data_IF_454046529400
#
_entry.id   IF_454046529400
#
_cell.length_a   1.000
_cell.length_b   1.000
_cell.length_c   1.000
_cell.angle_alpha   90.00
_cell.angle_beta   90.00
_cell.angle_gamma   90.00
#
_symmetry.space_group_name_H-M   'P 1'
#
loop_
_entity.id
_entity.type
_entity.pdbx_description
1 polymer ?
#
# COMPACT_ATOMS: atom_id res chain seq x y z
N UNK A 1 -8.95 -43.06 12.94
CA UNK A 1 -8.47 -42.13 12.45
C UNK A 1 -8.90 -40.91 12.63
N UNK A 2 -7.60 -40.20 13.21
CA UNK A 2 -7.95 -39.06 13.86
C UNK A 2 -8.58 -38.00 13.09
N UNK A 3 -9.15 -37.26 13.93
CA UNK A 3 -9.92 -36.33 12.66
C UNK A 3 -8.78 -34.85 13.25
N UNK A 4 -8.48 -34.83 14.41
CA UNK A 4 -8.03 -33.84 15.30
C UNK A 4 -6.47 -33.11 14.78
N UNK A 5 -5.92 -33.59 13.59
CA UNK A 5 -5.03 -33.41 12.88
C UNK A 5 -5.19 -32.57 11.54
N UNK A 6 -6.43 -32.38 11.54
CA UNK A 6 -6.80 -31.81 9.88
C UNK A 6 -7.81 -30.22 10.11
N UNK A 7 -7.88 -29.85 11.51
CA UNK A 7 -7.81 -28.99 11.80
C UNK A 7 -7.15 -27.49 12.49
N UNK A 8 -6.62 -26.69 11.59
CA UNK A 8 -5.88 -25.87 12.01
C UNK A 8 -6.79 -24.54 12.09
N UNK A 9 -6.59 -24.34 13.43
CA UNK A 9 -7.24 -22.72 13.94
C UNK A 9 -6.21 -21.84 14.47
N UNK A 10 -6.31 -20.91 13.88
CA UNK A 10 -5.91 -19.44 14.14
C UNK A 10 -6.60 -17.75 14.08
N UNK A 11 -6.07 -17.54 15.07
CA UNK A 11 -7.08 -16.05 15.01
C UNK A 11 -6.14 -15.36 14.20
N UNK A 12 -6.76 -14.79 12.94
CA UNK A 12 -7.13 -13.92 11.96
C UNK A 12 -7.61 -12.65 12.30
N UNK A 13 -6.65 -11.24 13.46
CA UNK A 13 -7.58 -10.06 13.02
C UNK A 13 -7.37 -9.47 12.21
N UNK A 14 -8.80 -9.11 11.21
CA UNK A 14 -8.75 -8.24 9.86
C UNK A 14 -8.82 -6.81 10.93
N UNK A 15 -7.37 -6.37 10.87
CA UNK A 15 -7.59 -5.18 10.78
C UNK A 15 -7.39 -4.17 9.31
N UNK A 16 -8.27 -3.48 8.83
CA UNK A 16 -7.94 -2.89 7.62
C UNK A 16 -7.48 -1.54 8.26
N UNK A 17 -6.12 -1.71 8.75
CA UNK A 17 -4.55 -0.61 8.83
C UNK A 17 -4.29 -0.20 7.70
N UNK A 18 -5.23 -0.22 6.37
CA UNK A 18 -4.72 0.54 5.37
C UNK A 18 -5.04 1.86 5.33
N UNK A 19 -4.47 2.56 4.93
CA UNK A 19 -3.94 4.45 5.02
C UNK A 19 -5.47 4.81 4.21
N UNK A 20 -6.03 5.07 4.65
CA UNK A 20 -7.09 6.20 3.87
C UNK A 20 -6.94 7.27 3.18
N UNK A 21 -6.87 7.23 1.98
CA UNK A 21 -6.30 8.27 1.17
C UNK A 21 -7.91 8.71 0.39
N UNK A 22 -8.13 10.18 0.45
CA UNK A 22 -9.44 10.80 -0.39
C UNK A 22 -8.63 11.08 -1.65
N UNK A 23 -9.57 11.08 -2.64
CA UNK A 23 -9.17 12.23 -4.37
C UNK A 23 -10.52 12.53 -4.39
N UNK A 24 -10.66 14.14 -4.43
CA UNK A 24 -11.62 14.52 -5.33
C UNK A 24 -11.10 15.20 -6.54
N UNK A 25 -11.71 14.81 -7.38
CA UNK A 25 -11.74 15.58 -8.67
C UNK A 25 -12.83 16.48 -8.93
N UNK A 26 -12.51 17.51 -9.46
CA UNK A 26 -13.43 18.03 -10.62
C UNK A 26 -14.40 17.04 -11.53
N UNK A 27 -13.87 17.78 -12.56
CA UNK A 27 -14.49 16.76 -13.91
C UNK A 27 -13.47 16.14 -14.29
N UNK A 28 -14.15 14.77 -14.18
CA UNK A 28 -13.31 13.55 -15.09
C UNK A 28 -12.70 13.72 -15.94
N UNK A 29 -11.11 13.67 -15.94
CA UNK A 29 -10.38 13.73 -17.22
C UNK A 29 -9.34 12.76 -17.13
N UNK A 30 -8.09 12.53 -18.38
CA UNK A 30 -7.88 11.36 -18.16
C UNK A 30 -6.48 11.42 -17.23
N UNK A 31 -6.11 12.38 -16.24
CA UNK A 31 -5.60 11.84 -14.85
C UNK A 31 -5.91 11.21 -13.82
N UNK A 32 -7.68 11.47 -13.55
CA UNK A 32 -8.36 11.27 -13.13
C UNK A 32 -8.67 9.62 -13.34
N UNK A 33 -8.43 9.22 -14.32
CA UNK A 33 -8.97 7.92 -15.41
C UNK A 33 -7.70 6.84 -14.88
N UNK A 34 -6.10 7.15 -14.91
CA UNK A 34 -5.34 6.76 -14.54
C UNK A 34 -4.81 6.74 -13.11
N UNK A 35 -5.10 7.82 -12.32
CA UNK A 35 -4.72 8.20 -10.69
C UNK A 35 -5.82 7.27 -10.15
N UNK A 36 -7.18 7.30 -10.64
CA UNK A 36 -7.25 6.28 -9.51
C UNK A 36 -7.49 4.95 -9.91
N UNK A 37 -7.34 4.47 -10.93
CA UNK A 37 -6.59 3.07 -11.42
C UNK A 37 -5.52 2.78 -10.32
N UNK A 38 -4.36 3.77 -10.43
CA UNK A 38 -3.35 3.59 -9.68
C UNK A 38 -3.27 3.43 -8.27
N UNK A 39 -4.42 4.23 -7.56
CA UNK A 39 -4.61 4.08 -6.46
C UNK A 39 -5.69 3.36 -6.24
N UNK A 40 -6.22 2.42 -6.96
CA UNK A 40 -7.36 1.32 -6.31
C UNK A 40 -6.21 -0.02 -6.59
N UNK A 41 -5.20 -0.42 -6.97
CA UNK A 41 -4.17 -1.10 -7.19
C UNK A 41 -3.16 -1.16 -6.35
N UNK A 42 -3.15 -0.13 -5.44
CA UNK A 42 -2.29 -0.07 -4.22
C UNK A 42 -2.59 -1.10 -3.14
N UNK A 43 -1.98 -1.53 -2.60
CA UNK A 43 -2.22 -2.77 -1.75
C UNK A 43 -2.41 -1.79 0.04
N UNK A 44 -1.40 -1.09 0.15
CA UNK A 44 -0.99 -0.03 1.51
C UNK A 44 -2.19 0.53 1.83
N UNK A 45 -3.10 1.25 0.52
CA UNK A 45 -4.15 2.12 1.25
C UNK A 45 -5.31 1.52 0.91
N UNK A 46 -6.54 2.33 1.43
CA UNK A 46 -7.75 2.26 1.08
C UNK A 46 -8.60 3.73 0.71
N UNK A 47 -8.77 3.38 -0.66
CA UNK A 47 -8.76 4.97 -1.20
C UNK A 47 -10.71 5.49 -1.43
N UNK A 48 -10.62 6.24 -1.01
CA UNK A 48 -11.77 6.98 -1.21
C UNK A 48 -11.73 7.80 -2.34
N UNK A 49 -12.69 8.05 -3.48
CA UNK A 49 -12.79 8.97 -4.57
C UNK A 49 -13.84 9.52 -4.66
N UNK A 50 -14.22 10.73 -5.00
CA UNK A 50 -15.09 11.51 -5.52
C UNK A 50 -14.49 11.95 -6.88
N UNK A 51 -15.60 12.40 -7.69
CA UNK A 51 -16.06 13.12 -8.59
C UNK A 51 -16.99 14.03 -9.03
N UNK A 52 -16.89 15.33 -9.43
CA UNK A 52 -17.77 15.92 -9.76
C UNK A 52 -18.79 15.57 -11.32
N UNK A 53 -20.05 15.07 -11.33
CA UNK A 53 -20.54 15.09 -12.37
C UNK A 53 -21.35 16.13 -12.95
N UNK A 54 -21.54 15.95 -14.34
CA UNK A 54 -21.77 16.93 -15.05
C UNK A 54 -22.83 17.78 -15.11
N UNK A 55 -23.59 17.48 -13.75
CA UNK A 55 -24.55 18.61 -12.98
C UNK A 55 -24.18 18.86 -11.82
N UNK A 56 -22.80 19.08 -11.62
CA UNK A 56 -22.04 19.67 -10.86
C UNK A 56 -22.20 18.77 -9.15
N UNK A 57 -22.86 18.02 -9.33
CA UNK A 57 -22.66 16.93 -8.32
C UNK A 57 -21.95 16.16 -7.99
N UNK A 58 -20.91 16.12 -6.60
CA UNK A 58 -19.93 14.91 -6.13
C UNK A 58 -20.92 13.53 -6.37
N UNK A 59 -20.11 12.77 -6.98
CA UNK A 59 -20.10 11.18 -6.82
C UNK A 59 -19.20 10.41 -6.12
N UNK A 60 -19.40 9.14 -5.71
CA UNK A 60 -18.78 8.25 -5.28
C UNK A 60 -18.23 7.56 -6.18
N UNK A 61 -17.15 7.67 -6.52
CA UNK A 61 -16.27 6.21 -7.74
C UNK A 61 -16.24 5.44 -6.38
N UNK A 62 -15.96 4.79 -5.39
CA UNK A 62 -15.51 3.77 -4.85
C UNK A 62 -16.40 3.51 -3.70
N UNK A 63 -17.36 2.87 -2.49
CA UNK A 63 -17.63 2.00 -1.93
C UNK A 63 -17.67 3.16 -0.62
N UNK A 64 -18.14 4.21 -0.48
CA UNK A 64 -18.03 5.29 0.48
C UNK A 64 -19.16 5.41 1.43
N UNK A 65 -18.93 4.68 2.30
CA UNK A 65 -20.38 4.79 2.95
C UNK A 65 -20.61 5.32 4.01
N UNK A 66 -19.14 5.98 4.58
CA UNK A 66 -19.31 6.85 5.91
C UNK A 66 -18.74 7.89 5.55
N UNK A 67 -18.05 8.38 4.09
CA UNK A 67 -17.45 9.68 3.59
C UNK A 67 -18.62 10.24 2.85
N UNK A 68 -18.11 11.58 3.04
CA UNK A 68 -19.15 12.50 1.94
C UNK A 68 -17.93 13.79 1.35
N UNK A 69 -18.22 14.35 0.50
CA UNK A 69 -17.79 15.34 -0.29
C UNK A 69 -17.57 16.55 0.65
N UNK A 70 -18.30 16.52 1.57
CA UNK A 70 -18.02 17.80 2.67
C UNK A 70 -16.57 17.85 3.81
N UNK A 71 -15.56 16.71 3.54
CA UNK A 71 -14.47 16.35 3.97
C UNK A 71 -14.59 17.29 5.59
N UNK A 72 -15.42 16.78 6.76
CA UNK A 72 -16.00 17.26 7.93
C UNK A 72 -14.51 16.74 8.95
N UNK A 73 -14.74 17.61 10.25
CA UNK A 73 -13.27 16.87 10.99
C UNK A 73 -13.41 15.59 11.15
N UNK A 74 -14.37 14.98 11.51
CA UNK A 74 -14.43 13.54 11.97
C UNK A 74 -14.05 12.54 10.41
N UNK A 75 -13.99 13.30 9.77
CA UNK A 75 -13.82 12.66 8.13
C UNK A 75 -12.03 12.96 8.24
N UNK A 76 -11.88 13.69 7.81
CA UNK A 76 -10.57 14.33 7.60
C UNK A 76 -9.58 13.97 8.91
N UNK A 77 -9.53 13.28 10.23
CA UNK A 77 -9.05 12.67 11.00
C UNK A 77 -8.77 11.52 11.06
N UNK A 78 -9.34 10.95 10.08
CA UNK A 78 -9.62 9.22 9.68
C UNK A 78 -8.52 9.26 8.44
N UNK A 79 -8.21 10.37 7.62
CA UNK A 79 -7.59 10.08 6.47
C UNK A 79 -6.05 10.34 7.04
N UNK A 80 -5.18 10.47 5.61
CA UNK A 80 -3.90 10.34 5.93
C UNK A 80 -3.41 10.99 4.41
N UNK A 81 -4.07 10.85 3.60
CA UNK A 81 -3.71 12.07 2.30
C UNK A 81 -4.73 12.29 1.72
N UNK A 82 -5.31 13.73 1.01
CA UNK A 82 -5.87 14.07 0.67
C UNK A 82 -5.53 14.76 -1.17
N UNK A 83 -6.05 14.09 -1.72
CA UNK A 83 -5.30 14.59 -3.36
C UNK A 83 -6.81 15.58 -3.80
N UNK A 84 -6.49 16.55 -4.71
CA UNK A 84 -7.34 17.46 -4.62
C UNK A 84 -7.02 17.75 -6.94
N UNK A 85 -8.07 17.24 -7.83
CA UNK A 85 -7.68 17.00 -8.81
C UNK A 85 -8.75 18.28 -9.47
N UNK A 86 -8.08 19.37 -9.90
CA UNK A 86 -8.74 20.47 -10.57
C UNK A 86 -9.97 21.16 -10.32
N UNK A 87 -9.93 21.24 -8.56
CA UNK A 87 -10.88 22.22 -8.04
C UNK A 87 -10.98 23.21 -8.01
N UNK A 88 -11.95 24.02 -8.11
CA UNK A 88 -11.37 26.12 -8.15
C UNK A 88 -11.98 26.25 -6.45
N UNK A 89 -12.01 27.78 -6.14
CA UNK A 89 -12.55 27.82 -5.07
C UNK A 89 -13.64 27.51 -4.43
N UNK A 90 -14.85 27.74 -5.45
CA UNK A 90 -16.16 27.69 -4.99
C UNK A 90 -16.63 26.11 -5.15
N UNK A 91 -15.82 25.72 -5.58
CA UNK A 91 -16.13 23.89 -5.65
C UNK A 91 -16.06 23.53 -4.37
N UNK A 92 -14.50 23.92 -3.99
CA UNK A 92 -13.66 23.91 -2.56
C UNK A 92 -14.53 24.24 -1.53
N UNK A 93 -14.97 25.76 -1.46
CA UNK A 93 -15.38 26.12 -0.54
C UNK A 93 -14.18 26.99 0.59
N UNK A 94 -14.08 28.11 1.12
CA UNK A 94 -13.35 28.55 2.20
C UNK A 94 -13.43 28.06 2.98
N UNK A 95 -14.34 27.14 3.98
CA UNK A 95 -14.71 26.05 4.78
C UNK A 95 -13.65 25.29 4.59
N UNK A 96 -13.28 24.51 3.77
CA UNK A 96 -13.57 23.31 3.37
C UNK A 96 -11.83 23.73 3.22
N UNK A 97 -11.63 24.32 2.63
CA UNK A 97 -9.76 25.25 2.46
C UNK A 97 -9.43 24.91 4.07
N UNK A 98 -10.38 25.80 4.81
CA UNK A 98 -9.58 26.16 6.21
C UNK A 98 -9.26 24.62 7.02
N UNK A 99 -10.62 23.96 6.93
CA UNK A 99 -10.01 22.38 7.41
C UNK A 99 -9.13 22.18 6.93
N UNK A 100 -8.69 21.82 5.88
CA UNK A 100 -7.90 20.91 4.82
C UNK A 100 -6.39 21.69 5.67
N UNK A 101 -6.81 22.92 5.53
CA UNK A 101 -5.44 23.24 6.01
C UNK A 101 -4.69 23.21 7.47
N UNK A 102 -5.77 23.07 8.14
CA UNK A 102 -5.89 22.83 9.75
C UNK A 102 -5.25 21.14 9.68
N UNK A 103 -5.67 20.54 8.34
CA UNK A 103 -5.52 18.96 8.56
C UNK A 103 -3.87 18.65 8.07
N UNK A 104 -3.85 19.19 7.25
CA UNK A 104 -2.38 19.32 7.34
C UNK A 104 -1.13 20.14 8.15
N UNK A 105 -1.39 20.83 8.78
CA UNK A 105 -0.76 21.56 9.94
C UNK A 105 -0.32 20.67 11.02
N UNK A 106 -1.79 19.52 11.48
CA UNK A 106 -1.56 18.39 12.61
C UNK A 106 -0.90 17.02 11.71
N UNK A 107 -0.19 16.68 10.41
CA UNK A 107 0.46 15.85 10.19
C UNK A 107 -0.26 14.97 8.59
N UNK A 108 -1.05 15.67 8.71
CA UNK A 108 -2.02 15.02 7.08
C UNK A 108 -1.39 15.44 6.06
N UNK A 109 -1.21 14.68 4.88
CA UNK A 109 -0.60 14.85 3.69
C UNK A 109 -1.73 15.68 2.55
N UNK A 110 -1.29 16.51 1.58
CA UNK A 110 -2.15 16.71 0.71
C UNK A 110 -1.29 16.80 -0.60
N UNK A 111 -2.05 16.49 -1.77
CA UNK A 111 -1.42 16.38 -3.45
C UNK A 111 -2.49 17.72 -3.97
N UNK A 112 -2.31 18.44 -4.46
CA UNK A 112 -2.91 19.40 -5.81
C UNK A 112 -2.22 18.91 -6.50
N UNK A 113 -3.35 18.49 -8.03
CA UNK A 113 -3.15 17.95 -9.11
C UNK A 113 -3.30 19.88 -9.89
N UNK A 114 -2.41 19.72 -11.45
CA UNK A 114 -2.71 21.03 -12.06
C UNK A 114 -4.26 20.50 -12.94
N UNK A 115 -4.67 21.86 -13.63
CA UNK A 115 -5.78 21.63 -14.09
C UNK A 115 -6.59 22.91 -14.07
N UNK A 116 -7.12 23.42 -15.47
CA UNK A 116 -7.41 24.94 -15.50
C UNK A 116 -8.21 25.86 -14.47
N UNK A 117 -9.04 24.88 -13.40
CA UNK A 117 -9.62 25.54 -12.22
C UNK A 117 -8.99 25.76 -11.39
N UNK A 118 -7.98 24.51 -11.10
CA UNK A 118 -7.60 25.04 -10.35
C UNK A 118 -6.38 26.24 -9.65
N UNK A 119 -6.12 26.40 -10.66
CA UNK A 119 -4.46 28.02 -11.31
C UNK A 119 -5.51 28.80 -12.11
N UNK A 120 -6.64 28.42 -12.14
CA UNK A 120 -7.16 29.56 -13.05
C UNK A 120 -7.72 30.97 -11.79
N UNK A 121 -7.85 32.43 -12.31
CA UNK A 121 -8.22 33.31 -10.97
C UNK A 121 -9.52 32.73 -10.29
N UNK A 122 -9.44 33.23 -9.28
CA UNK A 122 -10.02 32.45 -8.21
C UNK A 122 -10.45 30.70 -7.76
N UNK A 123 -8.81 30.29 -8.30
CA UNK A 123 -8.59 29.04 -7.87
C UNK A 123 -7.98 28.61 -6.47
N UNK A 124 -6.95 27.91 -6.55
CA UNK A 124 -6.88 26.80 -5.40
C UNK A 124 -5.94 28.45 -4.22
N UNK A 125 -5.48 28.94 -5.16
CA UNK A 125 -4.05 30.26 -4.60
C UNK A 125 -5.21 31.63 -3.75
N UNK A 126 -6.46 31.70 -4.27
CA UNK A 126 -7.63 32.25 -3.20
C UNK A 126 -7.93 32.48 -2.20
N UNK A 127 -7.67 31.09 -1.52
CA UNK A 127 -8.13 30.20 -0.39
C UNK A 127 -7.04 30.27 0.67
N UNK A 128 -7.55 29.77 1.82
CA UNK A 128 -6.78 29.82 2.95
C UNK A 128 -5.33 28.56 2.65
N UNK A 129 -5.67 27.75 1.79
CA UNK A 129 -4.48 26.66 1.69
C UNK A 129 -3.78 27.22 0.52
N UNK A 130 -3.82 28.29 0.44
CA UNK A 130 -2.72 28.61 -0.58
C UNK A 130 -1.12 28.79 0.62
N UNK A 131 -1.56 29.35 1.64
CA UNK A 131 -0.29 28.94 2.57
C UNK A 131 0.38 27.85 2.63
N UNK A 132 -0.22 26.29 2.45
CA UNK A 132 0.31 25.43 2.71
C UNK A 132 0.89 25.13 1.55
N UNK A 133 0.72 25.33 0.01
CA UNK A 133 0.93 24.79 -1.08
C UNK A 133 2.51 25.50 -1.69
N UNK A 134 3.22 24.42 -1.73
CA UNK A 134 4.75 24.78 -1.92
C UNK A 134 4.70 26.00 -3.37
N UNK A 135 3.73 26.64 -3.56
CA UNK A 135 4.38 27.75 -5.03
C UNK A 135 3.87 29.06 -4.26
N UNK A 136 4.17 29.39 -5.07
CA UNK A 136 4.05 31.44 -4.69
C UNK A 136 3.80 31.98 -6.30
N UNK A 137 3.31 33.33 -6.24
CA UNK A 137 3.30 34.65 -7.58
C UNK A 137 1.99 34.49 -8.18
N UNK A 138 2.45 35.23 -8.95
CA UNK A 138 1.41 35.88 -10.11
C UNK A 138 0.36 35.33 -10.64
N UNK A 139 0.27 35.10 -12.20
CA UNK A 139 -1.02 34.90 -13.21
C UNK A 139 -0.64 33.48 -13.41
N UNK A 140 -1.68 32.45 -12.88
CA UNK A 140 -0.34 31.27 -13.62
C UNK A 140 -1.02 30.93 -15.31
N UNK A 141 -0.29 30.68 -15.57
CA UNK A 141 -0.92 30.43 -17.39
C UNK A 141 -0.61 29.10 -17.99
N UNK A 142 -1.44 28.54 -18.28
CA UNK A 142 -1.73 27.27 -18.77
C UNK A 142 -0.55 27.10 -19.75
N UNK A 143 0.80 26.71 -20.44
CA UNK A 143 1.25 26.55 -21.39
C UNK A 143 0.99 25.41 -22.21
N UNK A 144 0.39 25.51 -23.57
CA UNK A 144 0.03 23.87 -24.27
C UNK A 144 0.98 24.07 -25.14
N UNK A 145 1.48 22.84 -25.61
CA UNK A 145 2.83 22.64 -26.73
C UNK A 145 2.84 21.46 -27.63
N UNK A 146 2.43 22.12 -28.81
CA UNK A 146 1.75 20.82 -29.56
C UNK A 146 2.93 19.66 -30.17
N UNK A 147 4.18 20.37 -29.72
CA UNK A 147 5.69 19.97 -29.10
C UNK A 147 6.08 18.73 -27.80
N UNK A 148 6.41 17.74 -27.85
CA UNK A 148 6.46 17.63 -26.02
C UNK A 148 7.43 18.07 -25.32
N UNK A 149 6.98 18.81 -24.70
CA UNK A 149 7.97 19.96 -23.54
C UNK A 149 8.93 18.50 -23.04
N UNK A 150 10.89 18.89 -22.97
CA UNK A 150 11.30 18.03 -22.40
C UNK A 150 11.13 17.75 -20.43
N UNK A 151 11.58 16.65 -19.98
CA UNK A 151 11.24 16.90 -18.65
C UNK A 151 12.53 16.32 -17.88
N UNK A 152 12.94 16.77 -16.73
CA UNK A 152 14.13 16.80 -16.16
C UNK A 152 14.11 16.98 -14.65
N UNK A 153 14.65 16.05 -14.04
CA UNK A 153 14.85 15.36 -12.53
C UNK A 153 15.61 16.64 -12.07
N UNK A 154 15.78 17.33 -10.98
CA UNK A 154 16.54 17.97 -10.24
C UNK A 154 17.39 17.25 -9.03
N UNK A 155 18.53 18.50 -9.00
CA UNK A 155 19.12 17.60 -8.55
C UNK A 155 18.88 17.10 -6.28
N UNK A 156 17.75 17.47 -6.07
CA UNK A 156 16.84 17.68 -5.15
C UNK A 156 16.21 15.90 -5.26
N UNK A 157 15.76 15.86 -6.21
CA UNK A 157 14.97 14.77 -6.76
C UNK A 157 15.97 13.02 -7.01
N UNK A 158 17.26 13.11 -6.58
CA UNK A 158 17.78 12.15 -6.94
C UNK A 158 17.77 11.89 -5.05
N UNK A 159 17.67 12.15 -3.79
CA UNK A 159 17.35 11.78 -2.82
C UNK A 159 16.06 11.75 -2.09
N UNK A 160 14.87 11.86 -3.16
CA UNK A 160 13.51 12.60 -2.59
C UNK A 160 13.08 10.60 -2.88
N UNK A 161 12.08 10.73 -2.17
CA UNK A 161 11.89 9.10 -2.13
C UNK A 161 10.72 8.95 -2.93
N UNK A 162 9.99 9.77 -3.71
CA UNK A 162 9.25 10.07 -5.06
C UNK A 162 10.00 9.49 -6.38
N UNK A 163 11.32 9.47 -6.51
CA UNK A 163 12.03 9.05 -7.46
C UNK A 163 13.01 8.06 -7.08
N UNK A 164 12.92 7.26 -6.07
CA UNK A 164 13.80 5.99 -5.36
C UNK A 164 13.98 5.57 -6.51
N UNK A 165 14.64 4.62 -5.98
CA UNK A 165 16.19 3.22 -7.18
C UNK A 165 16.79 3.75 -8.08
N UNK A 166 16.29 2.71 -9.07
CA UNK A 166 17.42 3.29 -9.96
C UNK A 166 17.68 4.27 -10.65
N UNK A 167 18.56 4.76 -10.94
CA UNK A 167 18.49 6.25 -11.52
C UNK A 167 18.83 6.28 -12.97
N UNK A 168 18.67 5.06 -13.42
CA UNK A 168 18.91 4.86 -15.20
C UNK A 168 17.01 5.43 -15.43
N UNK A 169 16.30 4.45 -14.53
CA UNK A 169 14.80 4.25 -15.12
C UNK A 169 14.32 5.90 -15.16
N UNK A 170 14.68 6.78 -14.17
CA UNK A 170 13.98 8.45 -14.20
C UNK A 170 14.87 9.08 -15.32
N UNK A 171 16.30 8.63 -15.85
CA UNK A 171 16.81 8.99 -17.38
C UNK A 171 15.51 9.19 -18.37
N UNK A 172 14.94 8.61 -18.23
CA UNK A 172 14.15 8.37 -19.80
C UNK A 172 12.56 8.75 -19.06
N UNK A 173 12.65 9.69 -18.24
CA UNK A 173 10.87 9.95 -18.23
C UNK A 173 10.23 10.61 -19.06
N UNK A 174 9.43 10.28 -19.45
CA UNK A 174 8.19 10.85 -20.92
C UNK A 174 8.31 12.41 -20.63
N UNK A 175 8.35 13.24 -22.11
CA UNK A 175 7.88 14.92 -21.83
C UNK A 175 5.70 14.47 -21.80
N UNK A 176 5.84 16.29 -21.16
CA UNK A 176 4.42 16.58 -20.69
C UNK A 176 4.34 16.82 -22.24
N UNK A 177 2.62 17.59 -22.41
CA UNK A 177 2.49 18.67 -23.46
C UNK A 177 2.00 19.53 -22.46
N UNK A 178 1.58 20.27 -21.56
CA UNK A 178 1.23 21.45 -20.80
C UNK A 178 2.08 21.40 -19.48
N UNK A 179 2.52 22.82 -18.86
CA UNK A 179 2.76 23.27 -17.75
C UNK A 179 2.11 24.74 -17.01
N UNK A 180 1.81 24.15 -16.13
CA UNK A 180 1.18 25.84 -15.89
C UNK A 180 2.49 26.55 -15.34
N UNK A 181 2.69 27.69 -16.48
CA UNK A 181 3.82 28.80 -15.66
C UNK A 181 3.16 29.88 -14.80
N UNK A 182 4.21 31.05 -14.76
CA UNK A 182 4.33 32.23 -14.04
C UNK A 182 3.72 31.62 -12.33
N UNK A 183 4.11 30.60 -11.94
CA UNK A 183 4.13 30.35 -10.41
C UNK A 183 5.87 29.82 -10.04
N UNK A 184 5.86 30.17 -8.63
CA UNK A 184 7.97 30.35 -8.74
C UNK A 184 7.60 29.21 -7.19
N UNK A 185 8.20 28.30 -6.72
CA UNK A 185 8.67 27.80 -5.68
C UNK A 185 8.71 29.01 -4.55
N UNK A 186 7.95 28.33 -3.42
CA UNK A 186 8.70 29.17 -1.95
C UNK A 186 10.20 28.96 -1.82
N UNK A 187 10.20 29.52 -0.64
CA UNK A 187 11.88 29.32 -0.28
C UNK A 187 12.13 27.98 0.30
N UNK A 188 10.98 27.44 1.23
CA UNK A 188 10.96 26.14 1.65
C UNK A 188 10.78 24.80 1.03
N UNK A 189 9.96 25.52 -0.48
CA UNK A 189 9.54 24.33 -1.35
C UNK A 189 10.84 23.58 -2.01
N UNK A 190 10.99 22.28 -2.17
CA UNK A 190 11.70 21.31 -3.44
C UNK A 190 11.20 20.86 -4.61
N UNK A 191 12.01 21.75 -5.69
CA UNK A 191 11.56 21.58 -6.85
C UNK A 191 12.29 20.23 -7.46
N UNK A 192 11.03 19.14 -7.46
CA UNK A 192 11.98 18.05 -8.04
C UNK A 192 12.09 17.26 -9.73
N UNK A 193 11.21 18.05 -10.00
CA UNK A 193 11.15 18.40 -11.94
C UNK A 193 11.01 19.42 -11.77
N UNK A 194 11.65 19.71 -13.40
CA UNK A 194 11.74 21.01 -14.05
C UNK A 194 10.88 20.44 -15.71
N UNK A 195 10.26 21.38 -16.18
CA UNK A 195 10.34 21.61 -17.61
C UNK A 195 10.88 22.04 -18.30
N UNK A 196 11.45 22.02 -19.34
CA UNK A 196 12.25 23.30 -20.47
C UNK A 196 10.90 23.75 -21.62
N UNK A 197 10.94 24.59 -21.31
CA UNK A 197 9.73 25.71 -22.33
C UNK A 197 10.51 26.74 -22.78
N UNK A 198 9.88 26.92 -24.16
CA UNK A 198 10.36 28.39 -24.55
C UNK A 198 11.29 29.53 -24.09
N UNK A 199 10.25 29.53 -22.79
CA UNK A 199 10.22 30.82 -22.17
C UNK A 199 11.53 30.35 -20.61
N UNK A 200 12.26 29.19 -20.98
CA UNK A 200 13.39 28.92 -19.51
C UNK A 200 12.80 27.75 -19.25
N UNK A 201 13.44 27.19 -17.75
CA UNK A 201 12.71 26.28 -16.75
C UNK A 201 11.56 26.45 -16.31
N UNK A 202 10.41 25.40 -16.00
CA UNK A 202 9.04 25.67 -15.29
C UNK A 202 9.42 24.58 -14.33
N UNK A 203 8.80 24.58 -13.19
CA UNK A 203 8.80 24.05 -11.98
C UNK A 203 7.36 22.79 -12.26
N UNK A 204 7.45 21.66 -12.05
CA UNK A 204 6.34 20.67 -12.51
C UNK A 204 6.00 19.57 -11.16
N UNK A 205 6.54 18.95 -10.49
CA UNK A 205 6.76 18.65 -9.27
C UNK A 205 7.50 19.29 -8.19
N UNK A 206 6.51 19.63 -7.15
CA UNK A 206 7.08 20.41 -6.05
C UNK A 206 6.27 19.81 -4.97
N UNK A 207 7.44 19.72 -4.01
CA UNK A 207 6.84 19.09 -2.63
C UNK A 207 7.68 20.04 -0.88
N UNK A 208 6.93 20.32 -0.29
CA UNK A 208 7.02 20.85 1.14
C UNK A 208 6.01 20.19 2.09
N UNK A 209 7.25 20.79 3.61
CA UNK A 209 6.95 20.04 4.66
C UNK A 209 5.89 21.22 4.82
N UNK A 210 4.90 21.26 6.05
CA UNK A 210 3.87 22.42 6.26
C UNK A 210 3.40 21.89 7.44
N UNK A 211 3.47 22.50 8.53
CA UNK A 211 3.36 21.95 9.94
C UNK A 211 4.50 20.69 10.38
N UNK A 212 3.32 19.73 10.77
CA UNK A 212 3.68 18.37 10.63
C UNK A 212 3.58 17.75 9.68
N UNK A 213 2.99 18.10 8.46
CA UNK A 213 2.64 17.34 7.17
C UNK A 213 2.98 17.64 6.22
N UNK A 214 2.95 16.70 4.92
CA UNK A 214 3.61 17.31 3.51
C UNK A 214 2.29 17.62 2.41
N UNK A 215 3.36 18.53 1.95
CA UNK A 215 2.30 18.87 0.38
C UNK A 215 3.34 18.68 -0.53
N UNK A 216 2.57 18.17 -1.80
CA UNK A 216 3.24 17.84 -2.80
C UNK A 216 2.19 19.06 -3.98
N UNK A 217 2.61 19.55 -4.67
CA UNK A 217 2.02 19.96 -5.94
C UNK A 217 2.23 19.89 -7.41
N UNK A 218 1.23 19.51 -8.39
CA UNK A 218 1.90 19.17 -9.37
C UNK A 218 1.09 19.90 -10.88
N UNK A 219 2.33 20.85 -11.61
CA UNK A 219 1.84 21.57 -12.11
C UNK A 219 1.68 21.28 -14.05
N UNK A 220 1.28 20.50 -14.11
CA UNK A 220 0.29 19.51 -15.39
C UNK A 220 -0.71 18.81 -15.35
N UNK A 221 -1.55 18.87 -16.47
CA UNK A 221 -2.42 18.59 -16.96
C UNK A 221 -2.43 16.92 -17.60
N UNK A 222 -1.21 16.66 -18.30
CA UNK A 222 -1.11 15.93 -18.77
C UNK A 222 0.29 14.72 -18.56
N UNK A 223 0.51 14.56 -16.88
CA UNK A 223 1.50 13.66 -16.47
C UNK A 223 0.59 12.15 -16.71
N UNK A 224 -0.23 12.46 -17.21
CA UNK A 224 -0.78 10.60 -17.21
C UNK A 224 -0.28 9.86 -18.88
N UNK A 225 0.23 10.44 -19.55
CA UNK A 225 1.10 10.81 -20.47
C UNK A 225 2.74 9.53 -20.32
N UNK A 226 2.60 9.76 -18.83
CA UNK A 226 3.82 8.99 -18.72
C UNK A 226 3.67 7.74 -18.31
N UNK A 227 2.05 6.91 -18.47
CA UNK A 227 1.27 5.71 -18.81
C UNK A 227 1.63 5.31 -19.66
N UNK A 228 1.91 5.86 -20.85
CA UNK A 228 1.69 5.23 -22.55
C UNK A 228 2.87 5.28 -22.72
N UNK A 229 4.22 5.30 -22.08
CA UNK A 229 5.08 4.57 -22.33
C UNK A 229 5.61 3.45 -22.98
N UNK A 230 6.78 2.97 -23.52
CA UNK A 230 6.85 1.41 -24.08
C UNK A 230 6.77 0.37 -22.70
N UNK A 231 7.53 1.20 -21.63
CA UNK A 231 7.33 -0.38 -20.37
C UNK A 231 5.80 -1.02 -20.33
N UNK A 232 5.51 -2.17 -19.78
CA UNK A 232 4.55 -3.02 -19.51
C UNK A 232 4.64 -2.90 -17.44
N UNK A 233 3.31 -2.82 -17.38
CA UNK A 233 2.83 -3.13 -15.69
C UNK A 233 3.50 -1.93 -14.63
N UNK A 234 4.15 -2.79 -13.69
CA UNK A 234 4.60 -2.00 -12.80
C UNK A 234 5.96 -1.03 -13.22
N UNK A 235 6.56 -1.23 -14.18
CA UNK A 235 7.65 -0.54 -14.89
C UNK A 235 7.12 1.15 -15.50
N UNK A 236 6.14 1.09 -15.40
CA UNK A 236 5.58 2.23 -16.12
C UNK A 236 5.68 3.66 -15.19
N UNK A 237 6.58 4.58 -15.65
CA UNK A 237 7.19 5.81 -15.08
C UNK A 237 5.77 6.55 -13.89
N UNK A 238 4.19 6.73 -14.49
CA UNK A 238 3.18 6.97 -14.02
C UNK A 238 2.93 6.09 -12.77
N UNK A 239 2.55 5.09 -12.92
CA UNK A 239 2.33 4.12 -11.79
C UNK A 239 3.45 4.11 -10.72
N UNK A 240 4.58 3.54 -11.11
CA UNK A 240 5.86 3.83 -10.07
C UNK A 240 6.00 5.20 -9.57
N UNK A 241 5.74 6.74 -9.96
CA UNK A 241 5.49 7.90 -9.42
C UNK A 241 4.80 8.08 -8.75
N UNK A 242 3.60 7.52 -8.55
CA UNK A 242 2.51 7.76 -7.86
C UNK A 242 2.27 6.75 -6.57
N UNK A 243 2.81 5.55 -6.72
CA UNK A 243 3.17 4.27 -6.18
C UNK A 243 4.14 4.96 -4.43
N UNK A 244 5.04 5.48 -5.18
CA UNK A 244 6.41 6.07 -4.16
C UNK A 244 5.78 7.49 -3.67
N UNK A 245 5.32 8.46 -4.23
CA UNK A 245 5.02 9.83 -3.91
C UNK A 245 3.60 9.26 -2.57
N UNK A 246 2.46 8.51 -3.03
CA UNK A 246 1.94 8.83 -2.16
C UNK A 246 2.78 7.70 -0.88
N UNK A 247 3.23 6.48 -1.12
CA UNK A 247 4.55 6.11 0.02
C UNK A 247 5.07 7.21 0.87
N UNK A 248 5.68 8.32 -0.03
CA UNK A 248 6.28 9.35 0.83
C UNK A 248 5.58 10.18 1.62
N UNK A 249 3.88 10.58 0.90
CA UNK A 249 2.94 11.23 1.65
C UNK A 249 2.19 10.59 3.02
N UNK A 250 2.12 9.23 3.28
CA UNK A 250 1.84 8.47 3.91
C UNK A 250 2.93 8.61 5.04
N UNK A 251 2.14 8.64 6.27
CA UNK A 251 3.29 8.79 7.77
C UNK A 251 3.88 7.34 7.85
N UNK A 252 5.68 7.47 8.19
CA UNK A 252 6.16 6.29 8.34
C UNK A 252 5.18 5.39 9.43
N UNK A 253 5.21 3.98 8.88
CA UNK A 253 4.96 3.22 9.47
C UNK A 253 5.24 3.07 11.11
N UNK A 254 6.36 3.57 11.09
CA UNK A 254 6.79 4.36 12.68
C UNK A 254 5.70 4.67 13.83
N UNK A 255 5.12 5.50 13.22
CA UNK A 255 4.33 6.29 13.50
C UNK A 255 3.15 6.10 13.68
N UNK A 256 2.67 5.44 12.67
CA UNK A 256 1.19 4.97 12.64
C UNK A 256 0.44 3.94 13.58
N UNK A 257 1.76 3.18 14.09
CA UNK A 257 1.13 1.93 15.02
C UNK A 257 2.17 2.24 16.06
N UNK A 258 3.13 3.15 16.83
CA UNK A 258 3.49 3.62 18.32
C UNK A 258 2.52 3.39 18.83
N UNK A 259 1.82 2.51 19.26
CA UNK A 259 1.20 2.42 20.25
C UNK A 259 1.57 3.14 21.92
N UNK A 260 1.11 3.75 22.55
CA UNK A 260 1.95 4.54 23.71
C UNK A 260 2.88 2.99 24.90
N UNK A 261 1.66 2.16 24.09
CA UNK A 261 2.09 1.04 24.94
C UNK A 261 1.50 -0.48 23.90
N UNK A 262 2.73 -1.24 23.48
CA UNK A 262 2.71 -2.53 22.48
C UNK A 262 2.43 -3.49 23.76
N UNK A 263 1.61 -4.88 22.74
CA UNK A 263 2.22 -5.57 23.19
C UNK A 263 2.36 -7.01 21.88
N UNK A 264 3.56 -7.88 22.86
CA UNK A 264 3.77 -8.88 21.51
C UNK A 264 4.14 -9.91 22.31
N UNK A 265 4.38 -11.47 21.55
CA UNK A 265 4.90 -12.49 21.80
C UNK A 265 5.97 -12.67 21.51
N UNK A 266 6.94 -13.48 21.88
CA UNK A 266 8.11 -14.10 21.50
C UNK A 266 8.38 -15.23 20.68
N UNK A 267 6.87 -16.16 20.55
CA UNK A 267 6.63 -17.18 19.78
C UNK A 267 5.26 -16.85 19.17
N UNK A 268 4.92 -17.39 17.84
CA UNK A 268 3.96 -17.73 17.00
C UNK A 268 2.71 -18.45 17.32
N UNK A 269 3.56 -20.03 17.92
CA UNK A 269 3.39 -21.31 17.99
C UNK A 269 3.49 -21.36 19.63
N UNK A 270 2.07 -21.46 20.56
CA UNK A 270 1.66 -21.53 21.54
C UNK A 270 0.90 -22.76 21.98
N UNK A 271 1.86 -23.74 22.36
CA UNK A 271 0.75 -24.83 23.09
C UNK A 271 0.53 -24.80 24.69
N UNK A 272 -0.30 -25.63 24.71
CA UNK A 272 -0.67 -26.14 26.32
C UNK A 272 0.02 -26.75 27.05
N UNK A 273 0.55 -26.21 28.41
CA UNK A 273 1.24 -26.63 29.04
C UNK A 273 2.65 -25.95 29.14
N UNK A 274 3.08 -25.61 27.78
CA UNK A 274 4.25 -24.55 28.24
C UNK A 274 4.37 -22.65 28.70
N UNK A 275 4.94 -22.70 28.96
CA UNK A 275 5.09 -21.60 29.53
C UNK A 275 5.37 -20.30 28.90
N UNK A 276 4.14 -19.51 28.65
CA UNK A 276 4.26 -18.31 27.68
C UNK A 276 4.29 -17.01 28.12
N UNK A 277 5.58 -16.22 27.59
CA UNK A 277 5.81 -15.12 27.58
C UNK A 277 5.29 -13.71 26.96
N UNK A 278 4.15 -12.88 27.68
CA UNK A 278 4.25 -12.03 26.87
C UNK A 278 5.04 -10.56 26.92
N UNK A 279 5.08 -9.98 26.19
CA UNK A 279 6.13 -8.93 26.66
C UNK A 279 5.26 -7.25 26.11
N UNK A 280 5.43 -6.56 26.66
CA UNK A 280 5.17 -5.00 26.21
C UNK A 280 6.03 -4.13 26.31
N UNK A 281 6.02 -3.21 25.30
CA UNK A 281 6.91 -1.79 25.27
C UNK A 281 6.64 -0.82 25.43
N UNK A 282 7.05 -0.07 25.32
CA UNK A 282 6.88 1.67 25.41
C UNK A 282 7.08 2.44 24.55
N UNK A 283 6.85 3.35 24.23
CA UNK A 283 7.59 4.13 23.13
C UNK A 283 7.91 5.19 23.96
N UNK A 284 9.32 5.38 23.88
CA UNK A 284 10.38 6.53 24.23
C UNK A 284 10.05 7.56 23.98
N UNK A 285 9.74 7.75 23.29
CA UNK A 285 9.19 9.42 21.78
C UNK A 285 7.82 9.52 22.75
N UNK A 286 7.39 9.18 22.94
CA UNK A 286 5.65 9.24 23.31
C UNK A 286 5.38 9.61 24.43
N UNK A 287 6.52 8.92 25.54
CA UNK A 287 6.15 9.08 27.26
C UNK A 287 7.59 9.46 27.40
N UNK A 288 8.36 10.46 27.10
CA UNK A 288 9.49 11.54 27.04
C UNK A 288 10.60 10.57 28.07
N UNK A 289 10.26 9.21 27.78
CA UNK A 289 11.24 8.44 28.25
C UNK A 289 10.89 7.72 29.96
N UNK A 290 9.73 8.31 30.25
CA UNK A 290 9.26 7.88 31.46
C UNK A 290 8.31 6.51 31.41
N UNK A 291 9.26 5.72 32.56
CA UNK A 291 9.04 4.22 32.53
C UNK A 291 8.50 3.57 33.68
N UNK A 292 7.30 3.54 33.89
CA UNK A 292 6.78 3.06 35.39
C UNK A 292 7.58 1.57 35.80
N UNK A 293 7.67 1.11 37.27
CA UNK A 293 7.91 0.19 37.72
C UNK A 293 7.85 -1.16 37.03
N UNK A 294 6.23 -1.03 37.21
CA UNK A 294 5.38 -2.10 36.57
C UNK A 294 3.94 -1.37 35.75
N UNK A 295 3.37 -2.66 35.29
CA UNK A 295 2.03 -2.33 34.85
C UNK A 295 1.29 -3.17 34.93
N UNK A 296 -0.48 -3.02 34.56
CA UNK A 296 -0.81 -3.93 34.67
C UNK A 296 -1.67 -4.47 33.42
N UNK A 297 -1.71 -6.07 33.74
CA UNK A 297 -2.47 -6.28 32.20
C UNK A 297 -3.75 -6.84 32.47
N UNK A 298 -4.69 -7.17 32.02
CA UNK A 298 -5.95 -8.55 32.34
C UNK A 298 -6.14 -9.19 30.61
N UNK A 299 -5.08 -10.34 31.24
CA UNK A 299 -5.98 -11.78 30.33
C UNK A 299 -7.04 -12.64 30.79
N UNK A 300 -7.73 -12.40 29.48
CA UNK A 300 -8.89 -13.56 29.38
C UNK A 300 -9.08 -14.35 28.74
N UNK A 301 -9.08 -15.25 29.39
CA UNK A 301 -9.25 -17.16 28.82
C UNK A 301 -10.60 -17.54 27.74
N UNK A 302 -10.17 -18.54 27.32
CA UNK A 302 -11.32 -19.10 26.27
C UNK A 302 -12.37 -19.06 26.98
N UNK A 303 -12.88 -19.59 27.92
CA UNK A 303 -13.45 -19.71 29.07
C UNK A 303 -14.58 -18.55 29.42
N UNK A 304 -13.89 -17.22 29.12
CA UNK A 304 -13.94 -15.95 29.63
C UNK A 304 -14.12 -15.60 31.03
N UNK A 305 -13.23 -16.54 31.37
CA UNK A 305 -12.13 -15.83 33.07
C UNK A 305 -11.36 -15.08 32.57
N UNK A 306 -11.31 -14.27 33.49
CA UNK A 306 -10.88 -13.11 33.67
C UNK A 306 -9.85 -13.00 34.75
N UNK A 307 -7.92 -12.78 34.77
CA UNK A 307 -7.22 -12.38 35.31
C UNK A 307 -6.41 -11.52 35.41
N UNK A 308 -6.06 -10.95 36.35
CA UNK A 308 -5.11 -9.78 36.88
C UNK A 308 -4.01 -10.19 36.76
N UNK A 309 -2.78 -9.45 35.86
CA UNK A 309 -1.48 -9.80 36.03
C UNK A 309 -0.55 -8.41 36.05
N UNK A 310 0.92 -8.24 37.04
CA UNK A 310 1.34 -7.72 36.66
C UNK A 310 2.56 -7.62 35.90
N UNK A 311 3.25 -7.15 35.16
CA UNK A 311 4.13 -6.65 34.42
C UNK A 311 5.16 -6.13 34.72
N UNK A 312 6.24 -6.62 34.97
CA UNK A 312 7.29 -6.04 35.99
C UNK A 312 9.02 -5.36 34.63
N UNK A 313 8.89 -4.21 35.01
CA UNK A 313 10.16 -3.70 34.10
C UNK A 313 11.21 -5.16 33.86
N UNK A 314 11.80 -5.14 32.70
CA UNK A 314 12.68 -6.44 32.47
C UNK A 314 13.56 -6.01 31.35
N UNK A 315 14.55 -6.28 31.35
CA UNK A 315 15.31 -6.69 30.05
C UNK A 315 14.83 -8.20 29.11
N UNK A 316 14.08 -7.18 27.91
CA UNK A 316 13.24 -7.96 26.91
C UNK A 316 14.18 -8.01 25.73
N UNK A 317 14.49 -8.97 25.26
CA UNK A 317 15.11 -9.61 23.57
C UNK A 317 14.17 -10.20 22.92
N UNK A 318 13.92 -9.41 21.51
CA UNK A 318 13.38 -9.91 20.45
C UNK A 318 13.63 -11.26 20.15
N UNK A 319 12.89 -12.14 19.13
CA UNK A 319 13.56 -12.97 18.13
C UNK A 319 14.56 -12.61 17.26
N UNK A 320 14.77 -11.45 17.04
CA UNK A 320 15.40 -10.61 16.02
C UNK A 320 17.21 -10.70 16.70
N UNK A 321 16.94 -10.44 18.51
CA UNK A 321 18.12 -10.46 19.09
C UNK A 321 18.57 -9.29 19.48
N UNK A 322 17.43 -8.42 19.42
CA UNK A 322 17.65 -7.16 19.75
C UNK A 322 17.19 -7.00 21.23
N UNK A 323 17.54 -6.26 22.01
CA UNK A 323 17.51 -6.24 23.80
C UNK A 323 16.88 -4.74 23.62
N UNK A 324 16.31 -4.68 24.79
CA UNK A 324 15.23 -3.12 24.83
C UNK A 324 14.81 -3.30 26.45
N UNK A 325 14.70 -2.16 27.48
CA UNK A 325 14.07 -2.44 28.54
C UNK A 325 12.66 -2.15 27.99
N UNK A 326 11.61 -3.04 28.25
CA UNK A 326 10.17 -3.11 28.93
C UNK A 326 9.81 -4.18 29.72
N UNK A 327 8.36 -4.15 29.53
CA UNK A 327 7.89 -5.07 30.89
C UNK A 327 7.02 -6.90 30.32
N UNK A 328 7.62 -7.66 31.30
CA UNK A 328 6.72 -8.91 30.88
C UNK A 328 6.42 -10.03 31.53
N UNK A 329 5.59 -10.70 31.32
CA UNK A 329 4.61 -11.87 32.40
C UNK A 329 4.77 -13.27 31.36
N UNK A 330 4.85 -14.26 32.88
CA UNK A 330 4.85 -15.43 32.36
C UNK A 330 3.80 -16.01 32.77
N UNK A 331 2.84 -16.84 32.41
CA UNK A 331 1.96 -17.24 32.53
C UNK A 331 1.74 -18.93 32.05
N UNK A 332 1.17 -20.12 32.51
CA UNK A 332 1.26 -20.73 32.18
C UNK A 332 -0.81 -21.66 31.57
N UNK A 333 -0.90 -21.58 30.11
CA UNK A 333 -1.95 -21.86 29.70
C UNK A 333 -2.42 -23.27 30.05
N UNK A 334 -4.18 -23.08 30.36
CA UNK A 334 -4.14 -24.42 30.98
C UNK A 334 -5.31 -24.61 30.31
N UNK A 335 -5.80 -23.77 29.37
CA UNK A 335 -6.99 -24.59 28.35
C UNK A 335 -6.91 -24.23 26.87
N UNK A 336 -6.79 -25.07 25.90
CA UNK A 336 -6.66 -24.59 24.76
C UNK A 336 -7.76 -23.24 24.30
N UNK A 337 -7.25 -23.04 23.07
CA UNK A 337 -7.89 -21.22 22.63
C UNK A 337 -8.06 -20.36 22.60
N UNK A 338 -8.17 -19.70 22.24
CA UNK A 338 -8.42 -17.90 21.81
C UNK A 338 -8.45 -17.35 23.41
N UNK A 339 -6.73 -16.57 23.52
CA UNK A 339 -6.67 -16.03 24.81
C UNK A 339 -6.86 -14.34 24.42
N UNK A 340 -7.12 -13.45 25.03
CA UNK A 340 -6.77 -11.99 24.90
C UNK A 340 -6.05 -11.07 26.14
N UNK A 341 -5.32 -10.22 25.42
CA UNK A 341 -4.51 -9.61 26.84
C UNK A 341 -4.68 -8.02 26.34
N UNK A 342 -4.99 -7.67 27.50
CA UNK A 342 -4.68 -5.91 27.34
C UNK A 342 -3.90 -5.20 28.53
N UNK A 343 -2.98 -4.52 28.23
CA UNK A 343 -2.03 -3.83 29.48
C UNK A 343 -2.15 -2.53 29.38
N UNK A 344 -2.39 -2.10 30.97
CA UNK A 344 -2.67 -0.77 31.07
C UNK A 344 -1.26 0.08 31.87
N UNK A 345 -1.01 1.27 31.57
CA UNK A 345 0.35 1.69 32.35
C UNK A 345 -0.17 3.13 32.62
N UNK A 346 0.24 3.29 34.24
CA UNK A 346 -0.15 4.93 34.45
C UNK A 346 1.17 5.92 34.39
N UNK A 347 1.01 6.84 33.14
CA UNK A 347 1.79 7.70 32.74
C UNK A 347 1.20 9.00 33.43
N UNK A 348 1.56 9.80 34.44
CA UNK A 348 1.44 11.24 34.77
C UNK A 348 -0.17 11.03 35.72
N UNK A 349 -0.66 9.84 36.35
CA UNK A 349 -1.71 10.49 36.73
C UNK A 349 -3.05 9.34 35.53
N UNK A 350 -2.67 9.71 34.65
CA UNK A 350 -3.43 9.04 33.19
C UNK A 350 -3.00 7.70 32.76
N UNK A 351 -4.03 6.90 32.88
CA UNK A 351 -3.88 5.45 32.50
C UNK A 351 -4.00 5.25 30.91
N UNK A 352 -3.00 4.98 30.40
CA UNK A 352 -2.51 4.54 29.11
C UNK A 352 -2.85 2.60 28.67
N UNK A 353 -3.73 2.69 27.82
CA UNK A 353 -4.00 1.07 27.57
C UNK A 353 -3.58 0.64 26.05
N UNK A 354 -3.12 -0.36 26.70
CA UNK A 354 -2.56 -1.15 24.66
C UNK A 354 -4.05 -1.17 23.76
N UNK A 355 -3.86 -1.71 22.93
CA UNK A 355 -5.14 -2.62 22.22
C UNK A 355 -4.61 -3.89 22.76
N UNK A 356 -6.02 -4.52 22.67
CA UNK A 356 -6.18 -5.83 22.80
C UNK A 356 -4.79 -6.34 22.03
N UNK A 357 -4.66 -7.43 22.50
CA UNK A 357 -3.72 -8.56 21.80
C UNK A 357 -4.54 -9.76 21.77
N UNK A 358 -4.51 -10.71 20.83
CA UNK A 358 -5.45 -12.07 21.20
C UNK A 358 -4.22 -12.89 20.46
N UNK A 359 -4.06 -13.85 20.88
CA UNK A 359 -3.63 -15.16 20.27
C UNK A 359 -3.90 -16.81 20.77
N UNK A 360 -3.61 -18.13 19.94
CA UNK A 360 -4.12 -19.13 20.00
C UNK A 360 -3.38 -19.98 20.83
N UNK A 361 -3.40 -20.61 22.24
CA UNK A 361 -2.75 -21.42 22.26
C UNK A 361 -3.41 -23.39 21.76
N UNK A 362 -2.68 -23.62 21.03
CA UNK A 362 -2.92 -25.39 20.75
C UNK A 362 -3.12 -25.85 21.49
N UNK A 363 -3.88 -27.14 21.30
CA UNK A 363 -3.39 -28.24 22.34
C UNK A 363 -2.35 -28.90 22.22
N UNK A 364 -1.84 -29.66 22.97
CA UNK A 364 -0.86 -30.74 23.10
C UNK A 364 -0.98 -31.69 21.72
N UNK A 365 -0.54 -31.83 20.90
CA UNK A 365 -0.26 -32.77 20.07
C UNK A 365 1.07 -33.45 20.43
N UNK A 366 0.97 -34.78 20.48
CA UNK A 366 2.45 -35.64 20.37
C UNK A 366 2.88 -35.75 18.92
N UNK A 367 2.24 -35.61 17.80
CA UNK A 367 2.80 -35.01 16.57
C UNK A 367 3.49 -34.09 16.37
N UNK A 368 3.10 -32.78 16.91
CA UNK A 368 3.79 -31.70 17.23
C UNK A 368 5.10 -31.64 17.65
N UNK A 369 5.29 -32.63 18.89
CA UNK A 369 6.53 -32.92 19.55
C UNK A 369 7.37 -33.07 18.61
N UNK A 370 9.17 -32.00 19.11
CA UNK A 370 10.14 -32.79 18.01
C UNK A 370 10.75 -34.08 18.69
N UNK A 371 9.59 -35.39 17.81
CA UNK A 371 10.51 -36.04 17.92
C UNK A 371 11.41 -36.84 16.77
N UNK A 372 12.67 -37.30 17.22
CA UNK A 372 13.48 -37.71 15.91
C UNK A 372 12.40 -38.22 14.99
N UNK A 373 13.23 -38.00 13.52
CA UNK A 373 12.72 -39.15 12.56
C UNK A 373 12.90 -40.55 13.05
N UNK A 374 11.74 -41.70 12.58
CA UNK A 374 12.05 -42.80 12.53
C UNK A 374 12.83 -43.61 11.49
N UNK A 375 14.10 -43.17 11.57
CA UNK A 375 14.95 -43.51 10.32
C UNK A 375 14.15 -45.35 9.90
N UNK A 376 14.44 -45.78 10.74
CA UNK A 376 14.13 -47.48 10.08
C UNK A 376 12.33 -47.24 9.65
N UNK A 377 11.61 -46.91 10.00
CA UNK A 377 9.85 -47.08 9.56
C UNK A 377 10.18 -46.17 7.68
N UNK A 378 11.36 -45.00 7.66
CA UNK A 378 11.53 -44.28 6.51
C UNK A 378 12.31 -45.16 5.36
N UNK A 379 13.23 -45.91 6.24
CA UNK A 379 13.64 -47.25 5.06
C UNK A 379 13.19 -48.18 4.88
N UNK A 380 12.72 -48.74 5.68
CA UNK A 380 10.64 -49.92 5.12
C UNK A 380 10.48 -49.04 4.37
N UNK A 381 9.50 -48.00 4.20
CA UNK A 381 8.84 -47.34 3.47
C UNK A 381 9.69 -47.33 2.34
N UNK A 382 10.75 -46.94 2.11
CA UNK A 382 11.55 -46.59 0.57
C UNK A 382 11.76 -48.10 0.14
N UNK A 383 12.32 -48.72 0.95
CA UNK A 383 12.21 -50.40 0.35
C UNK A 383 11.16 -50.75 -0.30
N UNK A 384 9.93 -50.80 0.77
CA UNK A 384 8.29 -51.27 -0.06
C UNK A 384 7.98 -50.62 -1.08
N UNK A 385 8.84 -49.19 -1.65
CA UNK A 385 8.00 -48.92 -2.60
C UNK A 385 8.59 -48.47 -3.76
N UNK A 386 9.78 -49.30 -3.77
CA UNK A 386 11.04 -49.81 -4.50
C UNK A 386 11.42 -48.28 -4.66
N UNK A 387 11.60 -47.56 -3.87
CA UNK A 387 12.27 -45.99 -3.50
C UNK A 387 13.82 -46.19 -3.23
N UNK A 388 14.51 -45.00 -2.89
CA UNK A 388 15.80 -45.50 -2.55
C UNK A 388 15.65 -44.22 -0.99
N UNK A 389 16.05 -44.52 0.01
CA UNK A 389 16.27 -44.04 1.32
C UNK A 389 17.81 -43.19 1.27
N UNK A 390 18.25 -41.45 1.82
CA UNK A 390 19.31 -41.27 1.44
C UNK A 390 19.50 -40.65 2.97
N UNK A 391 20.33 -40.87 3.80
CA UNK A 391 20.54 -40.51 5.23
C UNK A 391 21.00 -38.99 5.43
N UNK A 392 21.44 -38.38 4.42
CA UNK A 392 22.17 -36.99 4.06
C UNK A 392 21.78 -36.19 2.79
N UNK A 393 21.75 -34.96 3.32
CA UNK A 393 21.81 -34.22 1.70
C UNK A 393 22.82 -34.46 0.59
N UNK A 394 24.11 -34.44 0.95
CA UNK A 394 25.09 -35.23 0.23
C UNK A 394 24.51 -36.39 -0.41
N UNK A 395 24.55 -37.43 -0.21
CA UNK A 395 23.95 -38.44 -0.57
C UNK A 395 23.09 -38.44 -1.52
N UNK A 396 22.02 -37.66 -0.99
CA UNK A 396 20.89 -37.65 -1.92
C UNK A 396 21.38 -36.97 -3.74
N UNK A 397 21.93 -35.80 -3.54
CA UNK A 397 22.68 -35.22 -4.26
C UNK A 397 23.76 -36.07 -5.20
N UNK A 398 24.33 -36.66 -4.64
CA UNK A 398 25.52 -37.89 -5.21
C UNK A 398 24.26 -38.52 -6.10
N UNK A 399 23.24 -39.65 -5.63
CA UNK A 399 22.34 -40.20 -6.47
C UNK A 399 21.69 -39.39 -7.37
N UNK A 400 21.62 -38.03 -7.50
CA UNK A 400 20.86 -37.61 -8.18
C UNK A 400 21.73 -37.68 -9.19
N UNK A 401 22.88 -36.84 -9.27
CA UNK A 401 23.38 -36.90 -10.26
C UNK A 401 24.11 -38.18 -11.22
N UNK A 402 23.38 -39.08 -10.46
CA UNK A 402 23.84 -40.54 -11.74
C UNK A 402 22.42 -40.95 -11.82
N UNK A 403 21.26 -40.41 -11.57
CA UNK A 403 19.79 -41.33 -12.18
C UNK A 403 19.85 -40.17 -13.45
N UNK A 404 19.97 -41.49 -14.36
CA UNK A 404 19.51 -41.25 -16.27
C UNK A 404 17.70 -40.77 -16.14
N UNK A 405 17.76 -39.54 -15.82
CA UNK A 405 16.88 -38.83 -16.02
C UNK A 405 16.21 -39.17 -17.76
N UNK A 406 15.66 -40.19 -18.22
CA UNK A 406 15.04 -40.50 -19.36
C UNK A 406 13.67 -38.95 -19.30
N UNK A 407 13.75 -38.59 -20.11
CA UNK A 407 12.63 -37.65 -20.49
C UNK A 407 11.70 -38.39 -20.82
N UNK A 408 10.51 -38.74 -19.59
CA UNK A 408 9.63 -39.41 -19.88
C UNK A 408 8.41 -38.52 -21.70
N UNK A 409 8.31 -39.12 -22.51
CA UNK A 409 7.87 -38.22 -23.63
C UNK A 409 6.39 -38.48 -22.94
N UNK A 410 6.17 -37.24 -22.81
CA UNK A 410 4.50 -37.00 -22.45
C UNK A 410 3.96 -35.92 -23.60
N UNK A 411 3.21 -36.81 -24.30
CA UNK A 411 2.06 -36.13 -25.84
C UNK A 411 1.50 -35.35 -25.69
N UNK A 412 2.06 -33.73 -25.02
CA UNK A 412 1.33 -32.57 -25.28
C UNK A 412 0.24 -32.35 -26.09
N UNK A 413 -1.35 -33.14 -26.13
CA UNK A 413 -1.92 -31.91 -27.09
C UNK A 413 -2.42 -30.97 -27.29
N UNK A 414 -1.26 -29.97 -28.18
CA UNK A 414 -1.75 -28.35 -28.15
C UNK A 414 -3.21 -28.25 -29.27
N UNK A 415 -4.23 -27.63 -28.56
CA UNK A 415 -5.38 -27.57 -29.15
C UNK A 415 -5.20 -25.91 -29.59
N UNK A 416 -5.07 -25.97 -30.85
CA UNK A 416 -4.72 -25.19 -32.29
C UNK A 416 -6.14 -24.38 -32.28
N UNK A 417 -6.84 -23.21 -31.91
CA UNK A 417 -8.14 -22.54 -31.54
C UNK A 417 -7.96 -21.94 -33.63
N UNK A 418 -8.70 -22.87 -34.04
CA UNK A 418 -8.92 -22.59 -35.70
C UNK A 418 -9.32 -21.33 -36.27
N UNK A 419 -9.89 -20.28 -35.73
CA UNK A 419 -9.88 -18.77 -36.36
C UNK A 419 -9.00 -18.03 -35.54
N UNK A 420 -7.82 -18.44 -35.28
CA UNK A 420 -6.46 -17.95 -35.15
C UNK A 420 -5.60 -18.23 -36.00
N UNK A 421 -5.73 -19.32 -36.93
CA UNK A 421 -5.18 -19.67 -38.09
C UNK A 421 -5.37 -19.21 -39.26
N UNK A 422 -4.60 -17.74 -39.57
CA UNK A 422 -4.31 -17.35 -41.05
C UNK A 422 -5.31 -17.80 -42.34
N UNK A 423 -4.57 -18.70 -42.90
CA UNK A 423 -4.88 -19.80 -43.51
C UNK A 423 -6.30 -20.38 -43.42
N UNK A 424 -6.58 -20.71 -42.26
CA UNK A 424 -8.27 -21.18 -42.41
C UNK A 424 -9.01 -20.56 -42.46
N UNK A 425 -9.33 -19.22 -41.84
CA UNK A 425 -9.81 -17.44 -42.17
C UNK A 425 -9.65 -17.36 -43.58
N UNK A 426 -8.62 -17.62 -44.37
CA UNK A 426 -8.88 -17.19 -45.67
C UNK A 426 -9.88 -18.16 -46.85
N UNK A 427 -9.70 -19.49 -46.01
CA UNK A 427 -10.06 -20.58 -47.08
C UNK A 427 -12.02 -20.36 -46.95
N UNK A 428 -11.82 -19.91 -45.26
CA UNK A 428 -13.59 -19.52 -45.09
C UNK A 428 -14.38 -18.22 -46.02
N UNK A 429 -13.00 -17.09 -45.81
CA UNK A 429 -13.34 -15.95 -46.75
C UNK A 429 -13.66 -16.22 -48.34
N UNK A 430 -12.61 -17.14 -48.69
CA UNK A 430 -12.64 -17.78 -50.23
C UNK A 430 -14.29 -18.58 -50.61
N UNK A 431 -14.64 -19.07 -49.72
CA UNK A 431 -15.71 -19.87 -49.80
C UNK A 431 -16.22 -19.20 -49.89
N UNK A 432 -17.15 -18.44 -49.00
CA UNK A 432 -17.67 -17.17 -49.03
C UNK A 432 -17.91 -16.30 -50.06
N UNK A 433 -16.96 -15.47 -50.69
CA UNK A 433 -16.77 -14.84 -51.71
C UNK A 433 -16.89 -15.63 -52.76
N UNK A 434 -16.69 -17.36 -53.34
CA UNK A 434 -17.34 -17.85 -53.70
C UNK A 434 -18.40 -18.22 -54.07
N UNK A 435 -19.40 -18.50 -53.11
CA UNK A 435 -20.66 -18.51 -52.73
C UNK A 435 -21.72 -17.11 -53.39
N UNK A 436 -20.74 -16.47 -53.20
CA UNK A 436 -21.47 -14.68 -53.32
C UNK A 436 -21.38 -14.73 -54.76
N UNK A 437 -20.47 -15.02 -55.79
CA UNK A 437 -20.19 -14.60 -56.62
C UNK A 437 -21.37 -15.40 -57.47
N UNK A 438 -21.22 -16.88 -57.19
CA UNK A 438 -22.02 -17.79 -57.47
C UNK A 438 -23.53 -17.63 -57.57
N UNK A 439 -23.63 -17.18 -56.47
CA UNK A 439 -25.36 -16.49 -56.22
C UNK A 439 -25.58 -15.20 -57.33
N UNK A 440 -24.29 -14.30 -57.60
CA UNK A 440 -24.83 -13.20 -58.12
C UNK A 440 -24.60 -13.75 -59.94
N UNK A 441 -23.84 -14.47 -60.34
CA UNK A 441 -24.13 -15.04 -61.55
C UNK A 441 -25.09 -15.86 -61.90
N UNK A 442 -26.03 -16.26 -60.67
CA UNK A 442 -27.25 -17.27 -61.27
C UNK A 442 -28.51 -15.65 -60.78
N UNK A 443 -28.21 -14.62 -60.31
CA UNK A 443 -29.22 -13.77 -60.24
C UNK A 443 -30.56 -14.40 -59.00
N UNK A 444 -29.53 -14.97 -58.52
CA UNK A 444 -30.84 -15.32 -56.76
C UNK A 444 -30.38 -14.56 -56.42
N UNK A 445 -31.35 -13.86 -55.02
CA UNK A 445 -31.21 -12.83 -54.01
C UNK A 445 -30.29 -13.46 -52.90
#
# INVERSE_FOLDING_TARGET
KNKDDNEWKTIIEVVDARNRVLYVEGVPRWEYKYLRRVLMENRQISPVIFFTSGDGKPQAATPAETFTADMNESQLSALKVVILGNLDAAELSQERAKRLLGFVEKGGSLVVLGGTKAWSPGGLLSTDLAQALPIEGGSPTLLESPTPLPVKLTPQAATHPAFAGDPKFWKTIPPVLSVFTGLQAKPAAESLVVVETPSGSAPLVLTQRFGEGKVAVILTDSLWRWQLGPESGDAKPYKRFWTQLVSWLLPKAENLNAEVLELFTDRDDLFLGEKITINARLSEEKTKGKKPASIDAKLVFPDGRSIPYRMDLSKVTTVSGDSFEGYSVEFQADTPGAYRLTATAQLDGKPVTSKPMSFFVKPFSPETSPRPANFEVLQAISSASGGSYFETPEALNSALTNFDLKAKEENFSEFHTLWRNGPVVAIVMLLFASTWFARRKRQMP
#
